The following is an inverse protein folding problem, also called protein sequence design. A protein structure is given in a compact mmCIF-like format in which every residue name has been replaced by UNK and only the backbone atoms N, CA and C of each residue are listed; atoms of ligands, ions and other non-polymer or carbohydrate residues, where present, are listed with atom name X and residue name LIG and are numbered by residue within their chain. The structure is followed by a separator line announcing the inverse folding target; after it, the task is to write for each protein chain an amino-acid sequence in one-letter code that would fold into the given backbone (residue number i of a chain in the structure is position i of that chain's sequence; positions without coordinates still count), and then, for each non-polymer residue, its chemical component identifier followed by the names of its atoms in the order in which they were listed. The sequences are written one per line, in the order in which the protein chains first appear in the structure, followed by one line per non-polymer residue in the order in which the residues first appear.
data_IF_561440872961
#
_entry.id   IF_561440872961
#
_cell.length_a   1.000
_cell.length_b   1.000
_cell.length_c   1.000
_cell.angle_alpha   90.00
_cell.angle_beta   90.00
_cell.angle_gamma   90.00
#
_symmetry.space_group_name_H-M   'P 1'
#
loop_
_entity.id
_entity.type
_entity.pdbx_description
1 polymer ?
#
# COMPACT_ATOMS: atom_id res chain seq x y z
N UNK A 1 -3.06 6.46 15.96
CA UNK A 1 -3.00 6.66 14.31
C UNK A 1 -4.71 6.33 13.90
N UNK A 2 -4.85 6.45 12.69
CA UNK A 2 -6.17 6.17 11.97
C UNK A 2 -5.76 5.65 10.71
N UNK A 3 -6.04 4.69 10.04
CA UNK A 3 -5.74 4.43 8.81
C UNK A 3 -7.12 4.72 8.12
N UNK A 4 -7.45 5.17 6.67
CA UNK A 4 -8.39 5.12 6.13
C UNK A 4 -8.13 4.62 4.63
N UNK A 5 -9.40 3.85 4.64
CA UNK A 5 -9.34 2.76 2.62
C UNK A 5 -9.48 4.13 2.10
N UNK A 6 -9.15 3.81 0.51
CA UNK A 6 -9.10 5.38 -0.18
C UNK A 6 -10.30 5.44 -0.38
N UNK A 7 -10.71 7.06 -0.47
CA UNK A 7 -11.68 7.41 -0.38
C UNK A 7 -12.22 8.14 -2.16
N UNK A 8 -11.23 8.35 -3.05
CA UNK A 8 -11.50 8.93 -4.53
C UNK A 8 -12.70 8.35 -4.67
N UNK A 9 -13.04 9.15 -5.59
CA UNK A 9 -15.06 9.04 -6.12
C UNK A 9 -14.62 7.89 -7.12
N UNK A 10 -15.53 6.75 -6.51
CA UNK A 10 -15.88 5.40 -7.36
C UNK A 10 -17.45 4.92 -8.40
N UNK A 11 -17.98 4.29 -9.10
CA UNK A 11 -19.26 4.23 -9.12
C UNK A 11 -19.70 3.39 -8.02
N UNK A 12 -21.32 4.02 -8.35
CA UNK A 12 -22.04 3.58 -7.02
C UNK A 12 -21.71 4.28 -5.67
N UNK A 13 -22.19 3.80 -4.92
CA UNK A 13 -22.50 4.27 -3.54
C UNK A 13 -21.59 3.00 -2.50
N UNK A 14 -21.42 2.45 -2.39
CA UNK A 14 -20.61 1.02 -1.83
C UNK A 14 -19.61 0.54 -2.50
N UNK A 15 -18.28 0.57 -1.61
CA UNK A 15 -16.96 -0.30 -1.93
C UNK A 15 -15.79 0.35 -0.91
N UNK A 16 -15.16 -0.40 -1.37
CA UNK A 16 -13.69 -0.15 -0.13
C UNK A 16 -12.86 1.12 -0.70
N UNK A 17 -13.29 1.73 -1.50
CA UNK A 17 -12.35 2.86 -1.86
C UNK A 17 -11.15 2.28 -3.32
N UNK A 18 -10.86 0.74 -3.68
CA UNK A 18 -10.22 0.46 -4.27
C UNK A 18 -10.66 0.29 -6.06
N UNK A 19 -11.68 1.02 -6.38
CA UNK A 19 -12.24 1.29 -7.67
C UNK A 19 -12.33 2.51 -8.72
N UNK A 20 -11.43 3.79 -7.58
CA UNK A 20 -11.69 5.31 -7.59
C UNK A 20 -11.34 5.35 -9.43
N UNK A 21 -11.74 6.31 -9.61
CA UNK A 21 -11.80 7.07 -11.20
C UNK A 21 -11.56 8.70 -11.30
N UNK A 22 -12.03 9.23 -9.72
CA UNK A 22 -11.41 10.20 -9.58
C UNK A 22 -10.48 10.59 -8.68
N UNK A 23 -9.01 10.95 -9.55
CA UNK A 23 -7.96 10.51 -8.10
C UNK A 23 -7.98 11.61 -7.51
N UNK A 24 -8.35 13.32 -7.56
CA UNK A 24 -8.57 14.39 -6.74
C UNK A 24 -9.43 14.64 -5.90
N UNK A 25 -10.82 14.15 -6.34
CA UNK A 25 -12.24 13.84 -5.64
C UNK A 25 -12.29 12.78 -4.34
N UNK A 26 -12.62 13.45 -3.20
CA UNK A 26 -13.21 12.60 -2.56
C UNK A 26 -14.67 12.10 -2.69
N UNK A 27 -15.52 10.63 -2.69
CA UNK A 27 -16.62 10.27 -3.11
C UNK A 27 -17.51 10.96 -2.34
N UNK A 28 -18.49 11.11 -3.18
CA UNK A 28 -19.58 12.05 -2.65
C UNK A 28 -20.95 11.18 -1.62
N UNK A 29 -20.37 9.96 -1.33
CA UNK A 29 -21.18 8.99 -0.57
C UNK A 29 -20.93 9.60 1.13
N UNK A 30 -19.27 9.33 0.93
CA UNK A 30 -18.78 9.99 2.51
C UNK A 30 -18.86 11.32 2.65
N UNK A 31 -20.32 12.12 2.33
CA UNK A 31 -19.92 13.33 2.23
C UNK A 31 -19.18 14.87 1.64
N UNK A 32 -19.20 15.66 1.89
CA UNK A 32 -18.21 16.78 1.11
C UNK A 32 -16.94 17.12 1.18
N UNK A 33 -15.86 17.76 0.38
CA UNK A 33 -14.60 17.71 1.25
C UNK A 33 -14.21 18.33 2.25
N UNK A 34 -15.21 19.38 2.70
CA UNK A 34 -15.09 20.01 3.71
C UNK A 34 -15.33 19.21 5.11
N UNK A 35 -16.39 18.19 4.91
CA UNK A 35 -16.84 17.15 5.51
C UNK A 35 -15.73 16.31 6.05
N UNK A 36 -14.80 15.77 5.37
CA UNK A 36 -13.60 14.69 4.85
C UNK A 36 -12.64 15.83 5.83
N UNK A 37 -12.12 17.06 5.86
CA UNK A 37 -11.30 18.38 6.36
C UNK A 37 -11.62 18.02 7.65
N UNK A 38 -13.01 18.22 8.23
CA UNK A 38 -13.60 18.01 9.18
C UNK A 38 -13.55 16.78 10.25
N UNK A 39 -13.89 15.66 9.32
CA UNK A 39 -13.09 14.54 10.47
C UNK A 39 -11.72 14.61 10.55
N UNK A 40 -10.43 15.31 9.63
CA UNK A 40 -9.44 14.84 9.91
C UNK A 40 -8.96 15.99 10.92
N UNK A 41 -9.86 17.12 11.12
CA UNK A 41 -9.43 18.01 12.25
C UNK A 41 -9.92 17.36 13.58
N UNK A 42 -11.07 16.87 13.66
CA UNK A 42 -11.42 16.16 14.42
C UNK A 42 -10.78 15.23 15.09
N UNK A 43 -10.25 14.55 13.85
CA UNK A 43 -9.07 13.31 14.66
C UNK A 43 -7.71 13.97 15.16
N UNK A 44 -7.28 14.93 14.95
CA UNK A 44 -6.28 16.00 15.35
C UNK A 44 -6.69 16.17 16.61
N UNK A 45 -7.75 16.65 16.97
CA UNK A 45 -8.40 17.09 18.03
C UNK A 45 -8.54 16.17 19.01
N UNK A 46 -8.40 14.41 18.91
CA UNK A 46 -8.43 13.51 19.49
C UNK A 46 -6.85 13.43 19.98
N UNK A 47 -5.88 13.89 19.31
CA UNK A 47 -4.57 13.51 19.51
C UNK A 47 -4.00 12.31 18.24
N UNK A 48 -5.52 12.31 17.05
CA UNK A 48 -4.91 10.80 16.25
C UNK A 48 -4.46 11.26 14.91
N UNK A 49 -3.41 10.83 13.86
CA UNK A 49 -2.80 11.11 13.21
C UNK A 49 -4.18 10.33 12.28
N UNK A 50 -3.72 10.77 11.03
CA UNK A 50 -4.63 10.42 9.87
C UNK A 50 -3.71 10.08 8.50
N UNK A 51 -3.36 8.88 8.12
CA UNK A 51 -3.08 8.27 7.02
C UNK A 51 -4.08 8.16 6.05
N UNK A 52 -4.04 8.05 4.74
CA UNK A 52 -5.19 7.86 3.61
C UNK A 52 -4.45 6.75 3.13
N UNK A 53 -4.93 5.86 2.48
CA UNK A 53 -5.10 4.57 1.37
C UNK A 53 -5.03 5.23 0.35
N UNK A 54 -4.05 5.22 -0.89
CA UNK A 54 -4.09 5.82 -2.05
C UNK A 54 -3.95 5.05 -3.17
N UNK A 55 -4.34 4.72 -4.26
CA UNK A 55 -4.62 3.85 -5.16
C UNK A 55 -4.03 4.75 -6.71
N UNK A 56 -2.32 4.28 -6.71
CA UNK A 56 -1.75 4.38 -8.26
C UNK A 56 -1.85 3.98 -9.07
N UNK A 57 -1.89 2.80 -8.95
CA UNK A 57 -1.46 1.26 -10.06
C UNK A 57 -2.37 1.42 -10.67
N UNK A 58 -3.59 1.65 -10.76
CA UNK A 58 -5.06 1.68 -11.39
C UNK A 58 -6.02 2.65 -11.58
N UNK A 59 -7.50 2.40 -12.41
CA UNK A 59 -8.37 2.86 -12.15
C UNK A 59 -9.86 1.71 -12.17
N UNK A 60 -10.38 2.24 -11.24
CA UNK A 60 -11.66 1.73 -11.42
C UNK A 60 -12.29 1.22 -12.65
N UNK A 61 -12.99 0.51 -12.53
CA UNK A 61 -13.80 -0.24 -14.25
C UNK A 61 -15.01 0.43 -14.66
N UNK A 62 -15.66 1.43 -13.46
CA UNK A 62 -17.19 2.01 -13.95
C UNK A 62 -16.53 3.32 -13.70
N UNK A 63 -16.96 4.26 -15.02
CA UNK A 63 -16.86 5.81 -14.62
C UNK A 63 -15.17 6.33 -15.36
N UNK A 64 -14.44 5.38 -15.60
CA UNK A 64 -13.14 5.58 -16.06
C UNK A 64 -13.58 5.91 -17.17
N UNK A 65 -13.79 7.21 -17.59
CA UNK A 65 -13.47 7.62 -19.40
C UNK A 65 -12.38 8.45 -19.70
N UNK A 66 -11.35 8.07 -18.94
CA UNK A 66 -9.95 8.81 -19.69
C UNK A 66 -9.54 7.63 -20.68
N UNK A 67 -9.97 6.40 -20.66
CA UNK A 67 -9.37 6.09 -21.82
C UNK A 67 -10.07 6.63 -23.42
N UNK A 68 -11.12 7.21 -23.67
CA UNK A 68 -11.54 7.92 -24.21
C UNK A 68 -11.23 9.23 -24.47
N UNK A 69 -10.81 9.76 -23.41
CA UNK A 69 -10.87 11.43 -23.48
C UNK A 69 -9.30 11.85 -23.44
N UNK A 70 -8.42 10.50 -22.87
CA UNK A 70 -7.01 10.87 -23.05
C UNK A 70 -6.23 9.78 -23.32
N UNK A 71 -6.68 8.62 -24.85
CA UNK A 71 -5.85 7.78 -24.77
C UNK A 71 -4.53 7.22 -24.72
N UNK A 72 -3.79 8.22 -24.88
CA UNK A 72 -1.93 8.29 -24.27
C UNK A 72 -1.94 8.15 -22.41
N UNK A 73 -3.40 8.28 -21.96
CA UNK A 73 -2.84 8.15 -20.60
C UNK A 73 -2.37 6.60 -19.80
N UNK A 74 -2.64 5.65 -20.67
CA UNK A 74 -2.64 4.18 -20.82
C UNK A 74 -1.65 3.19 -22.08
N UNK A 75 -1.08 2.69 -21.10
CA UNK A 75 -0.12 1.99 -22.51
C UNK A 75 -1.31 0.67 -22.77
N UNK A 76 -1.16 0.74 -23.73
CA UNK A 76 -2.10 -0.25 -24.93
C UNK A 76 -1.49 -1.92 -24.55
N UNK A 77 -0.28 -2.22 -24.60
CA UNK A 77 0.38 -3.19 -24.63
C UNK A 77 1.10 -3.89 -22.99
N UNK A 78 0.78 -2.76 -22.40
CA UNK A 78 1.01 -3.50 -20.90
C UNK A 78 -0.87 -3.77 -20.06
N UNK A 79 -0.75 -4.56 -19.74
CA UNK A 79 -1.88 -5.25 -18.71
C UNK A 79 -1.56 -5.30 -17.56
N UNK A 80 -2.76 -4.95 -16.65
CA UNK A 80 -2.61 -5.25 -15.07
C UNK A 80 -4.25 -5.80 -14.78
N UNK A 81 -4.03 -6.69 -13.76
CA UNK A 81 -5.37 -7.33 -13.41
C UNK A 81 -6.60 -6.67 -13.32
N UNK A 82 -6.16 -4.59 -13.50
CA UNK A 82 -7.18 -4.03 -13.14
C UNK A 82 -7.85 -3.22 -15.04
N UNK A 83 -6.96 -3.55 -16.14
CA UNK A 83 -6.46 -3.49 -17.22
C UNK A 83 -5.48 -2.35 -17.71
N UNK A 84 -5.60 -1.58 -18.48
CA UNK A 84 -3.97 -0.83 -19.23
C UNK A 84 -3.94 -0.31 -18.44
N UNK A 85 -2.11 -0.67 -18.17
CA UNK A 85 -0.98 -0.19 -17.10
C UNK A 85 -1.53 1.86 -17.70
N UNK A 86 -1.09 2.29 -16.87
CA UNK A 86 -0.77 3.79 -16.70
C UNK A 86 0.61 3.97 -16.89
N UNK A 87 0.81 5.26 -17.99
CA UNK A 87 1.61 5.62 -19.23
C UNK A 87 2.16 6.53 -18.19
N UNK A 88 3.24 6.17 -17.37
CA UNK A 88 4.06 6.86 -16.11
C UNK A 88 5.63 7.58 -16.94
N UNK A 89 5.67 7.37 -18.02
CA UNK A 89 6.58 7.78 -19.12
C UNK A 89 6.21 8.79 -19.88
N UNK A 90 4.71 9.29 -19.62
CA UNK A 90 4.31 10.24 -20.78
C UNK A 90 4.33 11.77 -19.55
N UNK A 91 4.78 12.52 -20.15
CA UNK A 91 5.07 13.69 -18.80
C UNK A 91 3.84 13.92 -18.57
N UNK A 92 2.34 14.25 -18.96
CA UNK A 92 1.31 14.83 -18.53
C UNK A 92 0.64 13.52 -17.31
N UNK A 93 0.43 12.60 -17.90
CA UNK A 93 0.44 11.45 -16.98
C UNK A 93 0.90 11.66 -15.80
N UNK A 94 2.03 11.75 -16.03
CA UNK A 94 3.70 11.36 -14.48
C UNK A 94 2.95 12.28 -13.86
N UNK A 95 2.78 13.76 -14.39
CA UNK A 95 2.44 15.04 -13.52
C UNK A 95 0.95 14.85 -12.72
N UNK A 96 -0.02 14.28 -13.47
CA UNK A 96 -0.83 13.80 -13.00
C UNK A 96 -1.23 13.01 -12.10
N UNK A 97 -0.44 11.99 -11.80
CA UNK A 97 -0.57 10.93 -10.96
C UNK A 97 0.46 11.81 -9.65
N UNK A 98 2.01 11.95 -10.07
CA UNK A 98 2.93 12.25 -8.93
C UNK A 98 2.09 13.24 -8.56
N UNK A 99 1.21 14.47 -8.79
CA UNK A 99 0.84 16.17 -8.18
C UNK A 99 -0.76 15.23 -6.82
N UNK A 100 -1.10 13.89 -7.66
CA UNK A 100 -2.45 13.53 -6.30
C UNK A 100 -1.87 13.25 -4.84
N UNK A 101 -0.18 12.65 -4.82
CA UNK A 101 -0.07 12.38 -3.30
C UNK A 101 -0.13 14.10 -2.56
N UNK A 102 0.93 15.13 -3.46
CA UNK A 102 1.04 15.73 -2.41
C UNK A 102 -0.40 16.92 -2.40
N UNK A 103 -1.50 16.75 -3.23
CA UNK A 103 -2.69 17.42 -2.88
C UNK A 103 -3.70 16.85 -1.72
N UNK A 104 -3.28 15.30 -1.39
CA UNK A 104 -4.02 15.12 -0.59
C UNK A 104 -3.55 15.15 0.42
N UNK A 105 -2.17 15.48 0.57
CA UNK A 105 -1.54 15.92 2.16
C UNK A 105 -1.82 16.94 2.37
N UNK A 106 -1.66 17.85 1.18
CA UNK A 106 -1.61 19.21 1.48
C UNK A 106 -3.10 20.25 1.46
N UNK A 107 -4.44 19.85 0.85
CA UNK A 107 -4.90 20.05 0.77
C UNK A 107 -6.04 19.90 2.26
N UNK A 108 -5.70 18.49 2.59
CA UNK A 108 -6.80 17.84 3.87
C UNK A 108 -5.72 17.55 4.94
N UNK A 109 -4.69 17.79 4.59
CA UNK A 109 -3.46 18.05 6.34
C UNK A 109 -3.42 16.67 6.62
N UNK A 110 -3.77 15.49 6.02
CA UNK A 110 -3.43 14.09 6.16
C UNK A 110 -1.57 14.28 6.73
N UNK A 111 -1.61 13.12 7.56
CA UNK A 111 0.00 13.10 8.22
C UNK A 111 0.64 11.72 7.59
N UNK A 112 -0.27 10.98 6.64
CA UNK A 112 0.74 10.19 6.17
C UNK A 112 -0.23 9.38 5.31
N UNK A 113 0.28 8.42 3.66
CA UNK A 113 -0.45 7.87 2.94
C UNK A 113 0.73 6.39 3.03
N UNK A 114 -0.57 5.99 2.60
CA UNK A 114 -0.31 4.20 2.10
C UNK A 114 -0.27 4.17 0.39
N UNK A 115 0.61 3.21 0.13
CA UNK A 115 0.39 3.67 -1.30
C UNK A 115 0.30 2.21 -1.54
N UNK A 116 -1.47 1.72 -1.84
CA UNK A 116 -1.33 0.08 -2.85
C UNK A 116 -0.72 -0.51 -3.81
N UNK A 117 -0.62 -1.46 -3.88
CA UNK A 117 -0.08 -2.50 -4.84
C UNK A 117 1.11 -1.75 -5.57
N UNK A 118 1.77 -1.20 -5.15
CA UNK A 118 3.37 -0.73 -5.67
C UNK A 118 3.59 -1.48 -6.52
N UNK A 119 3.63 -2.34 -6.35
CA UNK A 119 4.28 -3.71 -7.29
C UNK A 119 3.42 -3.80 -8.54
N UNK A 120 2.32 -3.16 -9.05
CA UNK A 120 2.21 -2.96 -10.18
C UNK A 120 1.70 -2.13 -10.84
N UNK A 121 3.10 -0.91 -10.34
CA UNK A 121 3.38 0.68 -10.70
C UNK A 121 4.39 0.45 -11.73
N UNK A 122 4.05 -0.11 -12.94
CA UNK A 122 5.77 -0.32 -14.04
C UNK A 122 6.04 1.08 -14.45
N UNK A 123 7.07 1.44 -14.02
CA UNK A 123 7.47 2.98 -14.49
C UNK A 123 9.38 2.58 -15.06
N UNK A 124 9.26 2.70 -15.87
CA UNK A 124 10.89 2.58 -17.07
C UNK A 124 11.49 3.70 -16.87
N UNK A 125 10.68 4.92 -16.58
CA UNK A 125 11.90 6.11 -16.52
C UNK A 125 13.09 6.10 -15.94
N UNK A 126 13.76 6.52 -16.11
CA UNK A 126 15.06 6.74 -15.45
C UNK A 126 15.07 7.20 -13.97
N UNK A 127 13.87 7.89 -13.24
CA UNK A 127 13.83 8.15 -12.00
C UNK A 127 12.23 7.58 -11.83
N UNK A 128 12.01 6.32 -11.32
CA UNK A 128 10.75 5.99 -10.60
C UNK A 128 10.12 6.73 -9.81
N UNK A 129 8.53 6.93 -10.47
CA UNK A 129 7.46 7.75 -10.02
C UNK A 129 7.72 7.46 -8.54
N UNK A 130 7.32 6.96 -8.15
CA UNK A 130 7.30 6.47 -6.33
C UNK A 130 8.16 7.48 -5.81
N UNK A 131 9.98 7.32 -6.63
CA UNK A 131 10.67 7.86 -5.82
C UNK A 131 10.55 9.69 -6.03
N UNK A 132 9.86 10.01 -7.07
CA UNK A 132 10.01 11.45 -7.03
C UNK A 132 8.31 11.93 -6.26
N UNK A 133 7.79 10.82 -6.25
CA UNK A 133 6.68 11.05 -4.84
C UNK A 133 7.11 11.17 -3.84
N UNK A 134 8.14 10.51 -3.25
CA UNK A 134 8.55 10.65 -2.30
C UNK A 134 9.39 11.96 -1.68
N UNK A 135 10.52 12.11 -2.40
CA UNK A 135 11.39 13.19 -2.35
C UNK A 135 10.38 14.55 -2.49
N UNK A 136 9.35 14.83 -3.43
CA UNK A 136 8.64 15.70 -3.53
C UNK A 136 7.99 16.14 -2.32
N UNK A 137 7.49 15.09 -1.91
CA UNK A 137 6.70 15.12 -0.47
C UNK A 137 7.97 15.59 1.18
N UNK A 138 9.03 15.30 0.77
CA UNK A 138 9.70 15.60 1.86
C UNK A 138 10.09 17.01 1.04
N UNK A 139 10.43 17.53 0.40
CA UNK A 139 10.29 18.93 0.18
C UNK A 139 9.67 19.63 0.30
N UNK A 140 8.39 19.64 -0.12
CA UNK A 140 7.44 20.28 0.31
C UNK A 140 6.59 20.10 1.68
N UNK A 141 6.56 19.47 2.40
CA UNK A 141 5.51 19.02 3.69
C UNK A 141 6.91 19.39 4.37
N UNK A 142 7.11 20.27 4.80
CA UNK A 142 8.29 20.58 5.76
C UNK A 142 7.87 20.72 7.42
N UNK A 143 6.62 21.22 7.70
CA UNK A 143 5.66 22.15 8.79
C UNK A 143 5.40 20.49 9.49
N UNK A 144 5.54 19.42 9.27
CA UNK A 144 5.43 18.36 10.09
C UNK A 144 5.71 16.70 9.51
N UNK A 145 6.19 15.81 10.07
CA UNK A 145 6.09 14.78 9.51
C UNK A 145 5.40 13.81 8.29
N UNK A 146 5.58 13.46 7.87
CA UNK A 146 4.67 12.73 6.51
C UNK A 146 5.30 11.44 6.32
N UNK A 147 4.07 10.51 7.08
CA UNK A 147 4.57 9.21 7.05
C UNK A 147 4.08 8.24 5.46
N UNK A 148 5.04 7.98 4.54
CA UNK A 148 4.91 7.05 3.64
C UNK A 148 4.79 5.86 4.13
N UNK A 149 4.30 5.15 3.51
CA UNK A 149 4.05 3.23 3.92
C UNK A 149 3.81 2.77 2.03
N UNK A 150 4.18 1.52 1.69
CA UNK A 150 4.06 1.23 0.84
C UNK A 150 3.56 -0.49 0.55
N UNK A 151 3.01 -0.77 -0.27
CA UNK A 151 2.51 -2.40 0.09
C UNK A 151 3.40 -2.89 -0.79
N UNK A 152 3.83 -4.25 -1.05
CA UNK A 152 4.47 -4.87 -2.07
C UNK A 152 5.05 -5.69 -1.62
N UNK A 153 4.14 -6.56 -2.80
CA UNK A 153 4.64 -8.10 -2.06
C UNK A 153 5.55 -9.25 -2.61
N UNK A 154 6.58 -8.25 -3.40
CA UNK A 154 8.19 -8.75 -3.67
C UNK A 154 9.01 -8.39 -3.13
N UNK A 155 9.00 -7.85 -1.55
CA UNK A 155 9.89 -8.27 -0.64
C UNK A 155 11.23 -7.37 -1.03
N UNK A 156 10.98 -6.01 -1.59
CA UNK A 156 11.99 -5.05 -1.55
C UNK A 156 11.73 -3.87 -1.02
N UNK A 157 13.43 -3.06 -1.11
CA UNK A 157 13.79 -2.14 -0.10
C UNK A 157 13.89 -0.96 -0.81
N UNK A 158 14.05 -1.29 -2.13
CA UNK A 158 14.97 0.32 -2.81
C UNK A 158 13.74 1.25 -2.53
N UNK A 159 12.68 1.59 -2.17
CA UNK A 159 12.32 2.71 -1.81
C UNK A 159 12.18 3.05 -0.16
N UNK A 160 13.41 2.31 0.28
CA UNK A 160 13.40 2.34 2.13
C UNK A 160 14.44 2.46 2.38
N UNK A 161 15.38 3.08 1.53
CA UNK A 161 16.87 4.23 2.23
C UNK A 161 16.65 4.67 4.08
N UNK A 162 17.70 4.53 4.38
CA UNK A 162 17.61 5.28 6.06
C UNK A 162 19.04 6.13 5.74
N UNK A 163 18.82 7.07 6.08
CA UNK A 163 20.11 8.18 6.33
C UNK A 163 20.89 8.10 8.16
N UNK A 164 21.92 7.79 8.09
CA UNK A 164 22.96 7.11 9.13
C UNK A 164 22.07 7.99 10.31
N UNK A 165 21.00 8.62 10.51
CA UNK A 165 20.67 9.40 12.03
C UNK A 165 19.51 8.39 11.94
N UNK A 166 18.95 7.28 11.12
CA UNK A 166 18.23 6.55 10.98
C UNK A 166 16.90 7.30 10.28
N UNK A 167 16.58 8.56 9.53
CA UNK A 167 15.13 9.21 9.05
C UNK A 167 15.57 8.62 7.85
N UNK A 168 14.13 8.38 7.45
CA UNK A 168 14.12 8.02 5.76
C UNK A 168 13.57 9.10 5.32
N UNK A 169 14.68 8.82 3.60
CA UNK A 169 14.42 10.35 3.12
C UNK A 169 13.40 10.27 2.09
N UNK A 170 13.34 8.88 1.63
CA UNK A 170 11.91 8.45 0.81
C UNK A 170 10.86 8.09 1.39
N UNK A 171 10.29 6.56 1.78
CA UNK A 171 9.72 5.67 2.35
C UNK A 171 9.64 5.49 4.17
N UNK A 172 8.88 5.49 4.44
CA UNK A 172 9.10 5.62 6.17
C UNK A 172 8.71 4.15 6.40
N UNK A 173 8.10 3.01 5.97
CA UNK A 173 8.10 1.46 6.05
C UNK A 173 7.13 0.45 4.66
N UNK A 174 7.31 -0.29 5.16
CA UNK A 174 6.61 -1.28 4.41
C UNK A 174 5.20 -2.28 4.72
N UNK A 175 4.48 -2.64 4.33
CA UNK A 175 3.47 -3.48 4.99
C UNK A 175 3.93 -4.81 4.71
N UNK A 176 4.23 -5.73 5.77
CA UNK A 176 4.85 -7.05 5.86
C UNK A 176 3.88 -8.00 5.48
N UNK A 177 3.31 -8.55 4.50
CA UNK A 177 2.85 -9.67 4.01
C UNK A 177 3.47 -10.36 4.50
N UNK A 178 4.67 -10.98 4.32
CA UNK A 178 5.34 -12.11 5.51
C UNK A 178 4.87 -12.25 6.75
N UNK A 179 5.04 -11.29 7.16
CA UNK A 179 4.61 -11.16 8.63
C UNK A 179 3.18 -11.95 9.38
N UNK A 180 2.04 -11.22 8.46
CA UNK A 180 1.02 -11.67 8.34
C UNK A 180 0.64 -13.41 7.77
N UNK A 181 1.01 -13.29 6.52
CA UNK A 181 1.45 -14.91 5.57
C UNK A 181 2.04 -15.91 7.30
N UNK A 182 3.13 -15.83 7.57
CA UNK A 182 3.97 -16.64 8.92
C UNK A 182 3.02 -17.01 9.63
N UNK A 183 2.43 -15.63 10.43
CA UNK A 183 2.05 -15.54 11.93
C UNK A 183 0.14 -16.04 11.94
N UNK A 184 -0.08 -16.57 10.64
CA UNK A 184 -1.58 -16.84 10.27
C UNK A 184 -1.18 -18.30 10.28
N UNK A 185 -0.43 -19.05 9.49
CA UNK A 185 0.31 -20.24 9.10
C UNK A 185 0.45 -20.65 11.08
N UNK A 186 0.94 -20.52 11.38
CA UNK A 186 1.56 -20.80 12.94
C UNK A 186 0.25 -20.58 13.78
N UNK A 187 -0.06 -19.73 13.84
CA UNK A 187 -1.80 -19.90 14.64
C UNK A 187 -2.71 -20.72 14.52
N UNK A 188 -2.86 -21.54 12.57
CA UNK A 188 -4.25 -21.64 12.44
C UNK A 188 -3.61 -22.64 11.59
N UNK A 189 -2.38 -23.01 10.86
CA UNK A 189 -2.01 -24.25 10.42
C UNK A 189 -2.77 -24.29 9.17
N UNK A 190 -3.30 -23.16 8.42
CA UNK A 190 -3.78 -22.86 7.07
C UNK A 190 -2.44 -22.93 5.73
N UNK A 191 -2.18 -23.73 5.32
CA UNK A 191 -1.26 -23.73 3.89
C UNK A 191 -1.41 -23.58 2.93
N UNK A 192 -2.63 -23.88 2.29
CA UNK A 192 -3.50 -23.65 0.93
C UNK A 192 -3.07 -22.29 0.43
N UNK A 193 -3.13 -22.13 -0.89
CA UNK A 193 -2.68 -20.98 -1.91
C UNK A 193 -1.15 -19.96 -1.14
N UNK A 194 -1.16 -18.89 -1.09
CA UNK A 194 0.19 -17.87 -0.68
C UNK A 194 0.42 -18.40 0.69
N UNK A 195 -0.25 -18.97 1.93
CA UNK A 195 0.05 -19.24 2.74
C UNK A 195 1.43 -20.59 2.70
N UNK A 196 1.47 -21.42 1.68
CA UNK A 196 2.14 -22.67 1.56
C UNK A 196 3.63 -22.03 1.36
N UNK A 197 3.81 -20.83 1.04
CA UNK A 197 5.00 -20.16 1.38
C UNK A 197 5.85 -20.63 2.64
N UNK A 198 4.80 -20.31 3.61
CA UNK A 198 4.83 -20.66 4.95
C UNK A 198 4.59 -21.70 6.01
N UNK A 199 4.50 -22.73 4.88
CA UNK A 199 4.01 -23.98 5.78
C UNK A 199 5.34 -24.61 6.52
N UNK A 200 6.78 -24.15 6.14
CA UNK A 200 7.48 -25.11 6.70
C UNK A 200 7.89 -24.43 7.95
N UNK A 201 8.23 -24.84 9.54
CA UNK A 201 8.50 -23.90 10.76
C UNK A 201 8.07 -22.34 10.50
N UNK A 202 7.34 -22.21 10.32
CA UNK A 202 6.37 -20.82 10.67
C UNK A 202 7.30 -19.95 11.51
N UNK A 203 6.82 -20.32 12.79
CA UNK A 203 7.68 -20.15 13.83
C UNK A 203 9.47 -19.64 13.88
N UNK A 204 10.01 -20.27 13.07
CA UNK A 204 10.97 -19.35 12.67
C UNK A 204 11.21 -18.96 11.84
N UNK A 205 9.92 -18.64 10.55
CA UNK A 205 9.74 -17.88 9.82
C UNK A 205 9.15 -16.65 10.30
N UNK A 206 8.64 -16.68 11.67
CA UNK A 206 8.11 -15.57 12.60
C UNK A 206 9.27 -14.38 12.94
N UNK A 207 10.19 -15.44 13.56
CA UNK A 207 11.47 -15.42 14.28
C UNK A 207 12.12 -14.53 13.60
N UNK A 208 12.70 -14.77 12.25
CA UNK A 208 13.04 -14.24 11.41
C UNK A 208 12.86 -12.65 11.09
N UNK A 209 11.65 -13.00 10.51
CA UNK A 209 10.94 -11.39 10.18
C UNK A 209 10.80 -10.24 11.02
N UNK A 210 10.53 -10.92 12.94
CA UNK A 210 10.89 -9.93 13.61
C UNK A 210 12.18 -9.44 14.21
N UNK A 211 13.30 -9.60 13.29
CA UNK A 211 14.68 -9.75 13.73
C UNK A 211 15.46 -8.81 12.72
N UNK A 212 14.99 -9.62 11.21
CA UNK A 212 15.64 -9.39 9.79
C UNK A 212 14.46 -8.21 9.08
N UNK A 213 12.87 -8.15 8.81
CA UNK A 213 12.50 -7.82 8.49
C UNK A 213 11.36 -9.22 7.56
N UNK A 214 12.18 -9.28 6.16
CA UNK A 214 11.25 -10.42 5.30
C UNK A 214 11.37 -11.74 5.84
N UNK A 215 10.80 -12.49 5.64
CA UNK A 215 10.95 -14.32 5.77
C UNK A 215 12.14 -14.63 4.42
N UNK A 216 11.57 -14.11 3.48
CA UNK A 216 12.21 -14.26 2.13
C UNK A 216 12.85 -13.19 1.74
N UNK A 217 14.42 -13.86 1.44
CA UNK A 217 15.73 -12.50 1.16
C UNK A 217 16.36 -13.06 0.29
N UNK A 218 15.61 -13.81 -0.95
CA UNK A 218 16.46 -14.10 -1.96
C UNK A 218 16.12 -15.69 -2.22
N UNK A 219 15.52 -16.59 -1.26
CA UNK A 219 15.32 -17.64 -1.04
C UNK A 219 14.20 -17.94 -2.08
N UNK A 220 14.06 -19.50 -2.85
CA UNK A 220 13.24 -19.90 -3.98
C UNK A 220 11.80 -20.01 -2.90
N UNK A 221 10.81 -19.26 -3.65
CA UNK A 221 9.38 -19.34 -3.11
C UNK A 221 8.84 -20.87 -3.63
N UNK A 222 8.00 -21.76 -2.37
CA UNK A 222 7.95 -23.15 -2.96
C UNK A 222 6.88 -22.98 -3.88
N UNK A 223 5.72 -21.52 -3.76
CA UNK A 223 5.02 -21.55 -4.35
C UNK A 223 4.74 -21.17 -6.04
N UNK A 224 5.67 -20.12 -6.14
CA UNK A 224 6.25 -19.78 -7.32
C UNK A 224 7.29 -20.66 -8.21
N UNK A 225 8.14 -21.20 -7.33
CA UNK A 225 9.60 -21.52 -7.74
C UNK A 225 10.58 -20.57 -8.23
N UNK A 226 10.34 -18.87 -7.76
CA UNK A 226 11.67 -18.33 -8.20
C UNK A 226 11.97 -17.39 -6.76
N UNK A 227 13.14 -17.64 -7.13
CA UNK A 227 13.59 -16.32 -5.59
C UNK A 227 12.67 -15.41 -5.01
N UNK A 228 12.52 -15.06 -4.30
CA UNK A 228 11.82 -13.58 -3.66
C UNK A 228 12.10 -13.37 -2.97
N UNK A 229 11.96 -11.68 -2.90
CA UNK A 229 13.11 -11.25 -2.39
C UNK A 229 14.50 -10.46 -1.85
N UNK A 230 14.48 -9.32 -1.28
CA UNK A 230 16.15 -9.21 -0.93
C UNK A 230 16.54 -9.20 0.48
N UNK A 231 17.95 -9.19 0.81
CA UNK A 231 18.70 -9.12 1.82
C UNK A 231 17.45 -7.86 3.04
N UNK A 232 17.34 -8.12 3.50
CA UNK A 232 16.30 -7.09 4.95
C UNK A 232 17.07 -6.89 5.63
N UNK A 233 18.46 -7.32 6.13
CA UNK A 233 18.90 -7.28 7.32
C UNK A 233 19.15 -5.58 8.14
N UNK A 234 19.60 -5.05 6.93
CA UNK A 234 20.31 -3.75 7.55
C UNK A 234 19.36 -2.58 7.47
N UNK A 235 17.70 -3.16 7.49
CA UNK A 235 16.59 -2.30 7.91
C UNK A 235 16.00 -2.44 9.23
N UNK A 236 15.91 -1.35 9.79
CA UNK A 236 15.95 -1.26 11.38
C UNK A 236 13.90 -1.57 11.43
N UNK A 237 13.56 -2.17 12.63
CA UNK A 237 12.84 -2.58 12.82
C UNK A 237 11.03 -1.49 12.08
N UNK A 238 11.61 -0.24 12.49
CA UNK A 238 10.26 0.58 11.95
C UNK A 238 10.28 1.06 10.67
N UNK A 239 11.19 -0.15 9.82
CA UNK A 239 10.63 0.27 8.55
C UNK A 239 9.68 -0.84 8.26
N UNK A 240 8.84 -1.55 9.06
CA UNK A 240 8.12 -2.53 8.50
C UNK A 240 7.08 -2.37 9.31
N UNK A 241 5.86 -2.59 8.71
CA UNK A 241 4.55 -2.51 9.40
C UNK A 241 3.87 -4.29 9.98
N UNK A 242 3.93 -4.05 10.88
CA UNK A 242 3.85 -6.02 10.93
C UNK A 242 2.62 -5.81 11.42
N UNK A 243 1.69 -6.71 10.71
CA UNK A 243 0.04 -6.88 11.14
C UNK A 243 -0.26 -8.81 10.99
N UNK A 244 -1.20 -8.62 12.20
CA UNK A 244 -1.54 -9.91 12.05
C UNK A 244 -2.97 -10.29 10.95
N UNK A 245 -3.27 -8.96 10.76
CA UNK A 245 -4.80 -9.37 9.90
C UNK A 245 -4.97 -7.59 9.25
N UNK A 246 -5.91 -7.61 7.73
CA UNK A 246 -5.60 -6.24 7.39
C UNK A 246 -6.94 -6.25 6.61
N UNK A 247 -7.29 -5.22 6.30
CA UNK A 247 -8.80 -5.20 5.16
C UNK A 247 -8.61 -6.56 3.94
N UNK A 248 -7.89 -6.63 3.69
CA UNK A 248 -7.96 -8.16 2.68
C UNK A 248 -8.06 -9.40 2.87
N UNK A 249 -8.01 -9.22 4.77
CA UNK A 249 -8.12 -10.99 5.55
C UNK A 249 -9.45 -11.03 5.80
N UNK A 250 -10.20 -10.00 5.48
CA UNK A 250 -11.39 -9.44 6.64
C UNK A 250 -12.46 -9.34 5.59
N UNK A 251 -13.01 -10.64 6.00
CA UNK A 251 -14.40 -10.74 5.48
C UNK A 251 -13.96 -12.03 3.90
N UNK A 252 -12.87 -12.40 3.85
CA UNK A 252 -12.60 -13.17 2.39
C UNK A 252 -12.97 -14.62 3.02
N UNK A 253 -13.35 -15.19 4.06
CA UNK A 253 -14.20 -15.85 4.53
C UNK A 253 -15.74 -16.01 4.39
N UNK A 254 -16.25 -17.48 4.35
CA UNK A 254 -17.69 -17.81 5.04
C UNK A 254 -18.26 -16.90 6.13
N UNK A 255 -17.53 -17.28 7.39
CA UNK A 255 -17.56 -16.95 8.73
C UNK A 255 -16.77 -15.70 9.12
N UNK A 256 -16.09 -15.25 8.10
CA UNK A 256 -15.37 -13.73 8.85
C UNK A 256 -13.53 -14.17 9.55
N UNK A 257 -14.21 -15.18 9.31
CA UNK A 257 -12.86 -15.95 10.31
C UNK A 257 -11.64 -15.82 9.73
N UNK A 258 -10.89 -15.35 9.64
CA UNK A 258 -9.75 -14.41 9.76
C UNK A 258 -8.76 -15.10 10.64
N UNK A 259 -7.94 -15.18 10.96
CA UNK A 259 -6.87 -15.07 11.69
C UNK A 259 -7.36 -15.22 13.41
N UNK A 260 -8.22 -14.65 13.54
CA UNK A 260 -9.20 -14.55 15.05
C UNK A 260 -10.03 -15.42 15.00
N UNK A 261 -10.23 -15.83 14.06
CA UNK A 261 -11.18 -17.24 14.23
C UNK A 261 -10.52 -18.24 14.22
N UNK A 262 -9.59 -18.22 14.11
CA UNK A 262 -8.92 -19.53 13.51
C UNK A 262 -8.06 -19.72 15.04
N UNK A 263 -7.77 -18.93 15.74
CA UNK A 263 -7.42 -18.78 17.16
C UNK A 263 -8.06 -19.09 18.08
N UNK A 264 -9.40 -18.62 17.83
CA UNK A 264 -10.22 -18.66 18.80
C UNK A 264 -10.59 -20.50 18.16
N UNK A 265 -10.58 -20.88 17.62
CA UNK A 265 -10.75 -21.75 17.75
C UNK A 265 -9.80 -23.03 18.70
N UNK A 266 -8.91 -22.24 18.76
CA UNK A 266 -7.83 -23.12 19.15
C UNK A 266 -7.73 -22.89 20.56
N UNK A 267 -8.40 -22.17 21.11
CA UNK A 267 -8.11 -22.26 22.67
C UNK A 267 -8.96 -22.86 23.83
#
# INVERSE_FOLDING_TARGET
MLEVLPVSQFGGNRGWGYDGVLLYAPHSAYGTPDDFKAFIDAAHAHGLSVVLDIVLNHFGPEGNYLPLLAPDFFHKERMTPWGNGIAYDVDAVRRYIVEAPLYWLKEYRLDGLRFDAIDQIEDTSAKHALVEIAERIRAEITDRPAHLTTEDSRNVIFLHPRNPDGSAPLFTGEWNDDFHNAIHVFATGETHAYYQDFAEQPEKLVARILTEGFAYQGEVSPQSGEPRGVDSTGQPPVAFVDFIQNHDQVGNRAWXXXXXXXXXXSA
#
